data_IF_110055176463
#
_entry.id   IF_110055176463
#
_cell.length_a   1.000
_cell.length_b   1.000
_cell.length_c   1.000
_cell.angle_alpha   90.00
_cell.angle_beta   90.00
_cell.angle_gamma   90.00
#
_symmetry.space_group_name_H-M   'P 1'
#
loop_
_entity.id
_entity.type
_entity.pdbx_description
1 polymer ?
#
# COMPACT_ATOMS: atom_id res chain seq x y z
N UNK A 1 -4.41 -6.10 -18.29
CA UNK A 1 -5.62 -5.54 -17.51
C UNK A 1 -6.85 -4.96 -17.85
N UNK A 2 -6.79 -3.97 -18.73
CA UNK A 2 -8.29 -3.35 -19.27
C UNK A 2 -9.44 -4.70 -19.87
N UNK A 3 -8.70 -5.02 -21.03
CA UNK A 3 -9.45 -6.16 -21.49
C UNK A 3 -10.24 -7.36 -20.35
N UNK A 4 -9.40 -7.83 -19.50
CA UNK A 4 -9.51 -8.40 -18.34
C UNK A 4 -10.58 -8.41 -17.65
N UNK A 5 -10.45 -6.78 -17.35
CA UNK A 5 -11.76 -5.71 -16.70
C UNK A 5 -12.94 -6.58 -17.40
N UNK A 6 -12.79 -5.93 -18.53
CA UNK A 6 -14.34 -5.88 -19.87
C UNK A 6 -14.82 -7.66 -19.62
N UNK A 7 -13.79 -8.43 -19.59
CA UNK A 7 -14.31 -9.70 -19.76
C UNK A 7 -14.99 -10.33 -18.33
N UNK A 8 -14.53 -9.03 -17.71
CA UNK A 8 -15.19 -9.86 -16.25
C UNK A 8 -16.19 -9.11 -16.08
N UNK A 9 -16.57 -7.54 -16.69
CA UNK A 9 -18.09 -7.01 -16.79
C UNK A 9 -19.07 -7.79 -17.66
N UNK A 10 -18.80 -8.54 -18.77
CA UNK A 10 -19.61 -9.51 -19.38
C UNK A 10 -20.06 -10.29 -18.68
N UNK A 11 -18.72 -11.09 -18.31
CA UNK A 11 -19.38 -12.33 -17.56
C UNK A 11 -20.23 -12.05 -15.93
N UNK A 12 -20.24 -10.83 -15.66
CA UNK A 12 -20.79 -10.23 -14.37
C UNK A 12 -21.94 -10.52 -15.03
N UNK A 13 -22.31 -10.12 -15.68
CA UNK A 13 -23.69 -9.79 -17.14
C UNK A 13 -24.63 -10.95 -17.28
N UNK A 14 -23.82 -11.70 -17.71
CA UNK A 14 -23.90 -13.21 -17.96
C UNK A 14 -24.10 -14.26 -16.72
N UNK A 15 -23.13 -13.81 -15.39
CA UNK A 15 -23.64 -14.88 -14.24
C UNK A 15 -25.07 -14.18 -13.50
N UNK A 16 -25.00 -13.05 -13.63
CA UNK A 16 -26.74 -12.23 -13.08
C UNK A 16 -28.00 -13.07 -13.86
N UNK A 17 -27.80 -13.29 -15.15
CA UNK A 17 -28.61 -13.46 -16.18
C UNK A 17 -28.91 -15.01 -15.74
N UNK A 18 -28.23 -16.24 -14.75
CA UNK A 18 -28.06 -17.35 -14.58
C UNK A 18 -28.31 -17.52 -13.39
N UNK A 19 -28.40 -16.24 -12.31
CA UNK A 19 -29.24 -16.52 -11.27
C UNK A 19 -30.45 -16.24 -11.21
N UNK A 20 -30.85 -15.10 -12.23
CA UNK A 20 -32.30 -15.05 -12.55
C UNK A 20 -33.23 -16.46 -12.96
N UNK A 21 -32.35 -16.96 -13.74
CA UNK A 21 -32.82 -18.41 -14.60
C UNK A 21 -33.03 -18.96 -14.12
N UNK A 22 -32.02 -19.55 -12.73
CA UNK A 22 -32.40 -20.03 -11.57
C UNK A 22 -33.24 -19.52 -10.37
N UNK A 23 -33.47 -18.79 -9.98
CA UNK A 23 -34.74 -18.21 -9.21
C UNK A 23 -36.10 -18.56 -10.06
N UNK A 24 -36.47 -18.40 -11.51
CA UNK A 24 -37.43 -18.89 -11.86
C UNK A 24 -37.70 -20.49 -12.64
N UNK A 25 -36.50 -20.74 -12.11
CA UNK A 25 -36.68 -22.36 -12.66
C UNK A 25 -37.16 -22.87 -10.61
N UNK A 26 -36.29 -22.35 -9.64
CA UNK A 26 -36.61 -23.06 -8.54
C UNK A 26 -37.87 -22.27 -8.00
N UNK A 27 -38.25 -21.25 -8.44
CA UNK A 27 -39.77 -21.20 -8.33
C UNK A 27 -41.06 -21.87 -8.77
N UNK A 28 -40.52 -22.20 -9.96
CA UNK A 28 -41.50 -23.07 -10.70
C UNK A 28 -41.30 -24.50 -10.54
N UNK A 29 -40.26 -24.73 -9.55
CA UNK A 29 -40.22 -26.11 -9.20
C UNK A 29 -39.34 -27.06 -10.15
N UNK A 30 -38.81 -26.07 -10.78
CA UNK A 30 -38.23 -27.07 -11.74
C UNK A 30 -37.04 -27.81 -11.54
N UNK A 31 -36.04 -26.94 -10.62
CA UNK A 31 -35.07 -27.17 -9.77
C UNK A 31 -34.96 -26.88 -8.14
N UNK A 32 -33.80 -27.38 -7.52
CA UNK A 32 -33.72 -26.97 -6.26
C UNK A 32 -33.31 -26.43 -5.97
N UNK A 33 -33.49 -25.70 -4.73
CA UNK A 33 -32.74 -24.17 -3.92
C UNK A 33 -30.96 -24.38 -4.35
N UNK A 34 -30.38 -25.50 -4.27
CA UNK A 34 -29.20 -25.48 -4.47
C UNK A 34 -28.45 -24.76 -5.59
N UNK A 35 -29.12 -24.86 -6.99
CA UNK A 35 -28.74 -24.62 -8.42
C UNK A 35 -29.11 -22.87 -7.87
N UNK A 36 -29.57 -22.37 -7.43
CA UNK A 36 -30.06 -20.83 -6.98
C UNK A 36 -28.67 -20.66 -6.12
N UNK A 37 -28.28 -20.85 -5.09
CA UNK A 37 -27.24 -20.63 -4.52
C UNK A 37 -25.99 -20.73 -5.65
N UNK A 38 -25.56 -22.12 -6.03
CA UNK A 38 -24.57 -22.17 -6.88
C UNK A 38 -24.05 -21.01 -7.90
N UNK A 39 -25.72 -20.76 -8.33
CA UNK A 39 -25.50 -19.32 -9.12
C UNK A 39 -24.91 -18.13 -8.76
N UNK A 40 -25.67 -17.80 -7.52
CA UNK A 40 -24.97 -17.07 -6.81
C UNK A 40 -23.72 -16.73 -6.59
N UNK A 41 -23.03 -18.20 -5.77
CA UNK A 41 -21.67 -18.16 -5.66
C UNK A 41 -20.59 -18.05 -6.85
N UNK A 42 -21.25 -18.49 -7.87
CA UNK A 42 -20.76 -18.25 -9.08
C UNK A 42 -20.22 -16.50 -9.53
N UNK A 43 -21.73 -15.94 -9.51
CA UNK A 43 -21.87 -14.34 -9.38
C UNK A 43 -21.09 -13.85 -9.00
N UNK A 44 -21.07 -13.91 -7.39
CA UNK A 44 -20.04 -13.22 -6.25
C UNK A 44 -18.76 -13.60 -6.45
N UNK A 45 -18.22 -14.89 -6.80
CA UNK A 45 -16.81 -14.92 -7.91
C UNK A 45 -16.18 -14.31 -8.70
N UNK A 46 -17.39 -14.04 -9.68
CA UNK A 46 -16.91 -13.21 -11.08
C UNK A 46 -16.66 -11.59 -10.47
N UNK A 47 -17.66 -10.92 -9.49
CA UNK A 47 -17.91 -9.80 -8.76
C UNK A 47 -16.46 -9.32 -8.03
N UNK A 48 -16.09 -10.23 -7.05
CA UNK A 48 -14.58 -10.36 -6.58
C UNK A 48 -13.53 -10.17 -7.77
N UNK A 49 -13.67 -10.58 -8.58
CA UNK A 49 -12.87 -10.78 -9.34
C UNK A 49 -12.85 -9.61 -10.62
N UNK A 50 -13.96 -8.88 -10.51
CA UNK A 50 -13.83 -7.55 -10.96
C UNK A 50 -13.22 -6.54 -10.24
N UNK A 51 -13.72 -6.80 -8.85
CA UNK A 51 -13.26 -5.76 -7.81
C UNK A 51 -11.41 -5.65 -7.70
N UNK A 52 -11.27 -7.11 -7.81
CA UNK A 52 -9.35 -6.98 -7.79
C UNK A 52 -8.61 -6.56 -8.92
N UNK A 53 -9.60 -6.48 -10.27
CA UNK A 53 -9.02 -6.10 -11.61
C UNK A 53 -9.35 -4.59 -11.59
N UNK A 54 -10.31 -3.98 -10.77
CA UNK A 54 -10.38 -2.88 -11.02
C UNK A 54 -9.39 -2.00 -10.28
N UNK A 55 -8.75 -2.80 -9.01
CA UNK A 55 -7.91 -2.55 -7.68
C UNK A 55 -6.85 -2.68 -8.90
N UNK A 56 -6.18 -3.39 -9.54
CA UNK A 56 -4.89 -3.87 -10.18
C UNK A 56 -5.29 -1.98 -11.48
N UNK A 57 -5.93 -2.19 -11.88
CA UNK A 57 -6.16 -1.11 -13.15
C UNK A 57 -5.80 0.56 -12.44
N UNK A 58 -6.04 0.22 -11.16
CA UNK A 58 -5.75 2.09 -10.13
C UNK A 58 -4.54 1.87 -9.78
N UNK A 59 -3.95 0.92 -9.46
CA UNK A 59 -2.66 0.44 -9.01
C UNK A 59 -1.49 1.19 -10.61
N UNK A 60 -2.05 0.65 -11.53
CA UNK A 60 -1.10 0.84 -12.40
C UNK A 60 -1.23 1.93 -12.93
N UNK A 61 -2.33 2.89 -12.77
CA UNK A 61 -2.24 4.23 -13.03
C UNK A 61 -1.49 5.02 -12.29
N UNK A 62 -1.22 4.50 -10.83
CA UNK A 62 -0.46 5.45 -9.85
C UNK A 62 0.92 5.09 -10.15
N UNK A 63 1.09 3.86 -10.48
CA UNK A 63 2.92 3.44 -10.92
C UNK A 63 3.12 4.31 -11.89
N UNK A 64 2.61 4.14 -13.41
CA UNK A 64 2.31 5.03 -14.35
C UNK A 64 2.86 6.62 -14.03
N UNK A 65 1.65 7.20 -13.43
CA UNK A 65 2.00 8.47 -12.91
C UNK A 65 3.07 8.68 -11.84
N UNK A 66 3.82 7.95 -10.97
CA UNK A 66 5.15 8.06 -10.28
C UNK A 66 5.97 7.65 -11.40
N UNK A 67 6.34 7.03 -12.36
CA UNK A 67 7.17 6.65 -13.16
C UNK A 67 7.54 7.62 -14.15
N UNK A 68 6.33 8.92 -14.52
CA UNK A 68 6.86 9.83 -15.64
C UNK A 68 7.18 10.80 -14.75
N UNK A 69 7.63 11.12 -13.39
CA UNK A 69 8.23 12.05 -12.85
C UNK A 69 7.35 12.80 -11.96
N UNK A 70 6.24 12.17 -11.42
CA UNK A 70 5.15 12.39 -10.51
C UNK A 70 5.05 12.27 -8.84
N UNK A 71 6.37 11.95 -8.29
CA UNK A 71 6.74 12.14 -7.11
C UNK A 71 7.64 10.97 -6.28
N UNK A 72 8.90 11.64 -6.47
CA UNK A 72 9.69 11.03 -4.70
C UNK A 72 10.64 12.14 -4.58
N UNK A 73 11.03 13.01 -5.09
CA UNK A 73 12.17 14.02 -4.89
C UNK A 73 12.02 14.72 -3.51
N UNK A 74 10.29 15.10 -2.93
CA UNK A 74 10.21 15.45 -2.07
C UNK A 74 10.03 14.56 -0.30
N UNK A 75 10.20 13.67 -0.43
CA UNK A 75 10.42 12.46 0.49
C UNK A 75 11.71 12.62 1.07
N UNK A 76 12.24 13.39 1.07
CA UNK A 76 13.58 13.55 2.19
C UNK A 76 13.45 14.93 3.01
N UNK A 77 12.74 15.09 4.06
CA UNK A 77 13.23 14.99 5.15
C UNK A 77 14.28 14.49 5.87
N UNK A 78 15.40 14.87 5.01
CA UNK A 78 16.53 15.29 5.59
C UNK A 78 16.74 16.31 6.27
N UNK A 79 16.19 15.76 7.43
CA UNK A 79 16.47 16.73 8.70
C UNK A 79 15.74 16.23 9.44
N UNK A 80 16.43 15.77 10.61
CA UNK A 80 16.61 14.89 11.71
C UNK A 80 17.25 13.65 12.31
N UNK A 81 18.49 13.66 11.97
CA UNK A 81 19.26 12.97 13.64
C UNK A 81 20.00 13.49 13.99
N UNK A 82 20.23 14.29 14.75
CA UNK A 82 21.25 14.91 16.14
C UNK A 82 22.08 13.91 16.06
N UNK A 83 23.46 13.90 15.83
CA UNK A 83 23.98 13.45 16.97
C UNK A 83 24.91 14.12 17.34
N UNK A 84 24.59 14.76 18.41
CA UNK A 84 25.56 15.06 19.68
C UNK A 84 26.22 13.55 19.87
N UNK A 85 28.13 14.18 19.98
CA UNK A 85 28.79 13.22 20.85
C UNK A 85 30.35 13.17 19.26
N UNK A 86 30.61 14.33 19.16
CA UNK A 86 32.29 14.17 18.97
C UNK A 86 32.95 15.45 19.38
N UNK A 87 33.71 14.97 19.84
CA UNK A 87 34.59 15.44 20.69
C UNK A 87 35.67 16.56 20.62
N UNK A 88 35.89 17.48 21.48
CA UNK A 88 36.73 18.65 21.50
C UNK A 88 38.23 18.62 21.02
N UNK A 89 38.82 19.30 19.68
CA UNK A 89 39.96 18.79 19.19
C UNK A 89 40.51 20.27 19.31
N UNK A 90 41.68 21.20 19.74
CA UNK A 90 42.67 21.67 19.58
C UNK A 90 42.51 23.00 19.59
N UNK A 91 42.85 23.85 20.50
CA UNK A 91 43.63 25.32 21.03
C UNK A 91 44.98 24.93 21.46
N UNK A 92 45.73 25.15 20.25
CA UNK A 92 47.32 25.58 21.07
C UNK A 92 47.22 27.06 21.42
N UNK A 93 48.50 27.20 21.76
CA UNK A 93 49.07 28.41 21.77
C UNK A 93 48.53 29.40 23.27
N UNK A 94 49.23 29.63 24.21
CA UNK A 94 50.40 30.06 25.13
C UNK A 94 50.57 29.71 26.38
N UNK A 95 51.89 29.37 26.82
CA UNK A 95 52.94 30.18 27.23
C UNK A 95 52.37 30.56 28.71
N UNK A 96 53.47 30.27 29.25
CA UNK A 96 53.76 31.27 30.49
C UNK A 96 53.54 30.44 31.61
N UNK A 97 54.25 29.71 32.46
CA UNK A 97 55.07 30.20 34.25
C UNK A 97 54.20 29.60 35.37
N UNK A 98 55.22 28.43 35.46
CA UNK A 98 55.74 28.25 37.16
C UNK A 98 55.26 28.37 37.37
N UNK A 99 55.22 26.85 38.24
CA UNK A 99 54.60 26.71 39.57
C UNK A 99 56.02 26.81 40.57
N UNK A 100 55.31 28.08 41.51
CA UNK A 100 56.24 27.95 42.48
C UNK A 100 55.29 28.10 43.54
N UNK A 101 55.70 27.73 45.01
CA UNK A 101 54.97 28.33 46.69
C UNK A 101 53.68 28.10 47.02
N UNK A 102 53.40 27.97 47.95
CA UNK A 102 53.68 27.38 49.56
C UNK A 102 52.57 27.26 49.82
N UNK A 103 52.69 25.82 50.52
CA UNK A 103 52.22 25.65 51.87
C UNK A 103 51.30 26.67 52.75
N UNK A 104 50.43 25.87 53.43
CA UNK A 104 49.87 24.97 54.41
C UNK A 104 48.73 24.38 55.16
N UNK A 105 48.58 22.93 55.98
CA UNK A 105 47.06 23.22 56.33
C UNK A 105 47.13 22.95 57.76
N UNK A 106 45.76 22.85 58.30
CA UNK A 106 44.94 23.73 59.51
C UNK A 106 44.20 24.71 59.33
#
# INVERSE_FOLDING_TARGET
ELIRRQSLVEAEKATRRTVEVADDQYRAGENDFLTVLDAQRSLLTIQDQLAASNAQVTTNIIRLYKALGGGWATLAPEDVRESSLDEGHHNQSEGEKSGKQENRPH
#
